data_IF_854087257142
#
_entry.id   IF_854087257142
#
_cell.length_a   1.000
_cell.length_b   1.000
_cell.length_c   1.000
_cell.angle_alpha   90.00
_cell.angle_beta   90.00
_cell.angle_gamma   90.00
#
_symmetry.space_group_name_H-M   'P 1'
#
loop_
_entity.id
_entity.type
_entity.pdbx_description
1 polymer ?
#
# COMPACT_ATOMS: atom_id res chain seq x y z
N UNK A 1 -19.62 -5.32 -36.83
CA UNK A 1 -17.97 -6.62 -36.70
C UNK A 1 -17.54 -5.83 -35.89
N UNK A 2 -17.27 -5.54 -34.10
CA UNK A 2 -17.14 -4.33 -33.57
C UNK A 2 -15.82 -5.08 -32.95
N UNK A 3 -14.39 -4.97 -33.29
CA UNK A 3 -13.07 -5.45 -32.67
C UNK A 3 -13.65 -4.75 -31.10
N UNK A 4 -13.56 -5.04 -29.73
CA UNK A 4 -12.96 -4.90 -28.77
C UNK A 4 -11.49 -5.33 -28.42
N UNK A 5 -10.84 -4.39 -28.43
CA UNK A 5 -9.41 -4.73 -27.93
C UNK A 5 -9.80 -4.79 -26.33
N UNK A 6 -9.62 -5.74 -25.85
CA UNK A 6 -9.27 -6.08 -24.12
C UNK A 6 -7.92 -5.57 -24.30
N UNK A 7 -7.32 -4.58 -23.39
CA UNK A 7 -6.02 -4.61 -23.23
C UNK A 7 -5.78 -5.11 -22.01
N UNK A 8 -5.47 -6.70 -22.05
CA UNK A 8 -5.26 -7.57 -21.04
C UNK A 8 -4.16 -6.48 -20.44
N UNK A 9 -4.01 -6.47 -19.20
CA UNK A 9 -2.97 -5.92 -18.22
C UNK A 9 -1.77 -7.72 -18.32
N UNK A 10 -1.03 -7.23 -19.25
CA UNK A 10 0.22 -8.04 -19.01
C UNK A 10 0.70 -7.68 -18.03
N UNK A 11 0.75 -9.24 -17.01
CA UNK A 11 1.97 -9.39 -15.91
C UNK A 11 2.98 -9.18 -16.54
N UNK A 12 4.31 -8.44 -16.23
CA UNK A 12 5.32 -8.81 -16.33
C UNK A 12 5.45 -10.32 -16.39
N UNK A 13 6.36 -11.07 -17.22
CA UNK A 13 6.77 -12.66 -17.23
C UNK A 13 7.42 -12.64 -15.64
N UNK A 14 8.06 -12.46 -15.08
CA UNK A 14 8.92 -11.89 -13.86
C UNK A 14 7.58 -11.31 -12.62
N UNK A 15 6.94 -10.79 -12.65
CA UNK A 15 6.20 -10.08 -11.91
C UNK A 15 5.72 -11.42 -10.58
N UNK A 16 6.29 -11.33 -9.15
CA UNK A 16 5.83 -12.07 -8.22
C UNK A 16 4.99 -11.38 -7.91
N UNK A 17 3.54 -11.59 -7.36
CA UNK A 17 2.23 -11.59 -6.40
C UNK A 17 2.77 -11.72 -4.83
N UNK A 18 2.21 -10.51 -4.29
CA UNK A 18 2.20 -10.44 -3.20
C UNK A 18 1.15 -9.74 -2.92
N UNK A 19 0.64 -10.00 -1.33
CA UNK A 19 0.25 -9.24 -0.39
C UNK A 19 1.01 -8.35 0.59
N UNK A 20 0.20 -7.14 0.63
CA UNK A 20 1.09 -6.06 1.21
C UNK A 20 0.19 -6.11 3.58
N UNK A 21 0.62 -7.09 3.80
CA UNK A 21 0.78 -7.05 5.45
C UNK A 21 1.22 -6.60 6.73
N UNK A 22 0.03 -5.58 7.47
CA UNK A 22 0.49 -5.26 8.74
C UNK A 22 1.45 -6.38 9.86
N UNK A 23 2.25 -6.05 10.30
CA UNK A 23 3.36 -7.05 11.50
C UNK A 23 3.82 -5.99 12.19
N UNK A 24 4.51 -6.20 13.28
CA UNK A 24 4.75 -5.84 14.61
C UNK A 24 4.71 -4.57 15.11
N UNK A 25 3.44 -4.79 15.30
CA UNK A 25 2.19 -3.27 15.85
C UNK A 25 2.46 -2.92 17.22
N UNK A 26 2.51 -1.44 17.13
CA UNK A 26 2.41 -0.95 18.56
C UNK A 26 0.78 -1.45 18.99
N UNK A 27 -0.32 -1.51 18.45
CA UNK A 27 -1.29 -1.64 19.05
C UNK A 27 -1.98 -2.30 17.92
N UNK A 28 -2.23 -3.90 18.96
CA UNK A 28 -2.35 -5.46 18.41
C UNK A 28 -3.27 -5.25 17.70
N UNK A 29 -4.65 -4.47 17.47
CA UNK A 29 -5.51 -4.72 16.57
C UNK A 29 -5.09 -4.06 15.21
N UNK A 30 -4.10 -3.51 14.81
CA UNK A 30 -3.30 -2.89 13.57
C UNK A 30 -2.43 -4.59 13.03
N UNK A 31 -2.50 -5.83 13.70
CA UNK A 31 -1.40 -6.85 13.30
C UNK A 31 -2.64 -7.54 12.29
N UNK A 32 -1.76 -8.37 10.86
CA UNK A 32 -1.93 -9.30 10.39
C UNK A 32 -3.54 -8.38 9.98
N UNK A 33 -3.37 -7.62 9.45
CA UNK A 33 -4.38 -6.56 8.38
C UNK A 33 -3.40 -6.31 7.01
N UNK A 34 -4.67 -6.60 6.34
CA UNK A 34 -3.68 -6.64 4.79
C UNK A 34 -4.44 -5.10 3.76
N UNK A 35 -3.48 -4.38 3.01
CA UNK A 35 -4.03 -3.61 2.32
C UNK A 35 -4.86 -4.33 1.11
N UNK A 36 -5.89 -2.85 1.06
CA UNK A 36 -6.86 -3.36 0.17
C UNK A 36 -7.56 -1.78 -0.83
N UNK A 37 -7.92 -1.49 -1.65
CA UNK A 37 -8.37 -0.40 -2.45
C UNK A 37 -9.87 -0.13 -2.01
N UNK A 38 -9.93 0.42 -0.72
CA UNK A 38 -10.81 1.59 -0.75
C UNK A 38 -11.51 2.76 -1.09
N UNK A 39 -12.24 2.60 -2.24
CA UNK A 39 -12.91 3.41 -3.19
C UNK A 39 -13.58 4.71 -2.52
N UNK A 40 -13.03 5.53 -2.82
CA UNK A 40 -13.51 6.91 -2.60
C UNK A 40 -13.77 8.09 -3.54
N UNK A 41 -13.12 8.04 -4.21
CA UNK A 41 -13.96 8.65 -5.80
C UNK A 41 -13.14 7.99 -7.31
N UNK A 42 -13.49 8.52 -8.54
CA UNK A 42 -13.29 8.14 -9.85
C UNK A 42 -11.46 8.41 -9.76
N UNK A 43 -11.22 6.92 -9.67
CA UNK A 43 -9.33 6.69 -9.63
C UNK A 43 -8.90 6.94 -8.91
N UNK A 44 -9.53 6.85 -7.42
CA UNK A 44 -8.94 6.94 -6.41
C UNK A 44 -9.80 6.38 -5.37
N UNK A 45 -8.66 5.63 -4.71
CA UNK A 45 -8.95 4.98 -3.67
C UNK A 45 -7.97 5.01 -2.20
N UNK A 46 -8.44 5.15 -0.87
CA UNK A 46 -7.68 5.02 0.12
C UNK A 46 -6.66 3.56 0.01
N UNK A 47 -5.48 3.22 0.60
CA UNK A 47 -5.19 2.08 0.89
C UNK A 47 -5.83 1.65 2.30
N UNK A 48 -6.63 1.23 2.74
CA UNK A 48 -7.15 0.53 3.69
C UNK A 48 -6.50 -1.01 3.90
N UNK A 49 -7.17 -1.02 5.20
CA UNK A 49 -6.38 -2.60 6.13
C UNK A 49 -8.06 -3.22 6.20
N UNK A 50 -7.66 -4.63 6.46
CA UNK A 50 -8.28 -5.18 6.01
C UNK A 50 -8.26 -7.06 7.15
N UNK A 51 -8.53 -7.34 7.96
CA UNK A 51 -7.84 -9.00 8.62
C UNK A 51 -8.87 -9.85 7.50
N UNK A 52 -9.91 -9.65 6.67
CA UNK A 52 -10.25 -10.05 5.64
C UNK A 52 -9.49 -10.73 4.18
N UNK A 53 -8.40 -11.37 4.11
CA UNK A 53 -7.13 -11.75 3.03
C UNK A 53 -8.51 -11.48 1.70
N UNK A 54 -9.96 -12.00 1.45
CA UNK A 54 -10.37 -12.13 0.50
C UNK A 54 -10.74 -10.86 -0.16
N UNK A 55 -11.15 -9.48 0.36
CA UNK A 55 -10.80 -8.48 0.23
C UNK A 55 -9.93 -7.64 -0.08
N UNK A 56 -8.38 -7.90 0.46
CA UNK A 56 -6.83 -7.75 -0.25
C UNK A 56 -6.90 -8.08 -1.44
N UNK A 57 -6.26 -7.11 -2.06
CA UNK A 57 -5.19 -7.41 -3.60
C UNK A 57 -4.23 -7.73 -3.99
N UNK A 58 -3.63 -8.20 -4.70
CA UNK A 58 -2.17 -8.40 -4.80
C UNK A 58 -1.73 -7.03 -5.86
N UNK A 59 -0.21 -7.19 -5.09
CA UNK A 59 0.55 -6.04 -5.86
C UNK A 59 1.72 -6.95 -6.40
N UNK A 60 2.42 -6.29 -7.25
CA UNK A 60 3.90 -6.60 -7.25
C UNK A 60 4.29 -5.35 -7.55
N UNK A 61 5.87 -5.81 -7.82
CA UNK A 61 6.87 -4.63 -7.96
C UNK A 61 7.10 -4.52 -8.96
N UNK A 62 7.14 -3.20 -9.99
CA UNK A 62 6.75 -2.89 -11.15
C UNK A 62 8.28 -1.63 -11.47
N UNK A 63 9.79 -1.91 -11.84
CA UNK A 63 10.90 -1.20 -10.99
C UNK A 63 10.89 -1.33 -9.60
N UNK A 64 10.62 0.17 -9.11
CA UNK A 64 10.45 1.10 -8.06
C UNK A 64 8.71 1.31 -7.72
N UNK A 65 8.26 0.79 -8.48
CA UNK A 65 6.55 1.38 -7.92
C UNK A 65 6.07 0.18 -7.66
N UNK A 66 5.26 -0.24 -6.68
CA UNK A 66 3.85 -0.89 -6.27
C UNK A 66 3.11 -0.89 -7.20
N UNK A 67 2.19 -1.25 -8.29
CA UNK A 67 0.82 -1.86 -8.61
C UNK A 67 0.10 -2.81 -8.22
N UNK A 68 -0.91 -2.32 -8.24
CA UNK A 68 -2.09 -3.18 -7.33
C UNK A 68 -2.95 -4.23 -8.76
N UNK A 69 -3.31 -5.56 -8.62
CA UNK A 69 -4.20 -5.72 -9.58
C UNK A 69 -5.71 -5.94 -9.47
N UNK A 70 -6.27 -4.58 -9.35
CA UNK A 70 -7.51 -4.47 -9.14
C UNK A 70 -8.43 -5.06 -10.73
N UNK A 71 -8.38 -5.72 -10.87
CA UNK A 71 -9.16 -6.68 -12.26
C UNK A 71 -10.04 -5.68 -13.06
N UNK A 72 -9.20 -4.50 -13.25
CA UNK A 72 -9.79 -3.50 -14.24
C UNK A 72 -8.20 -3.19 -15.00
N UNK A 73 -8.42 -2.39 -16.03
CA UNK A 73 -8.04 -2.50 -17.56
C UNK A 73 -6.70 -0.87 -16.98
N UNK A 74 -6.67 -0.53 -15.30
CA UNK A 74 -5.78 0.77 -15.51
C UNK A 74 -5.23 0.26 -14.50
N UNK A 75 -4.02 0.93 -15.07
CA UNK A 75 -2.36 0.77 -14.11
C UNK A 75 -2.94 1.10 -12.46
N UNK A 76 -3.49 0.73 -11.56
CA UNK A 76 -3.10 1.20 -10.15
C UNK A 76 -2.39 0.69 -9.25
N UNK A 77 -1.83 2.71 -8.55
CA UNK A 77 -0.90 2.15 -8.19
C UNK A 77 -0.59 3.01 -6.88
N UNK A 78 0.36 2.17 -5.78
CA UNK A 78 0.35 2.99 -4.41
C UNK A 78 1.11 4.07 -4.67
N UNK A 79 0.41 4.93 -3.94
CA UNK A 79 0.75 6.24 -4.07
C UNK A 79 0.46 7.24 -2.12
N UNK A 80 1.76 7.27 -1.37
CA UNK A 80 2.09 8.19 -0.74
C UNK A 80 1.72 9.32 -1.12
N UNK A 81 0.79 10.16 -0.26
CA UNK A 81 0.33 11.77 -0.68
C UNK A 81 0.88 12.77 -0.04
N UNK A 82 1.39 13.89 -1.00
CA UNK A 82 1.83 15.17 -0.26
C UNK A 82 1.16 15.73 0.78
N UNK A 83 0.83 15.62 1.92
CA UNK A 83 0.17 16.65 2.56
C UNK A 83 0.71 17.82 3.35
N UNK A 84 1.19 19.11 2.74
CA UNK A 84 1.92 20.11 3.76
C UNK A 84 1.82 20.18 5.09
N UNK A 85 2.58 20.25 5.74
CA UNK A 85 2.29 20.38 7.38
C UNK A 85 2.62 19.42 7.85
N UNK A 86 1.97 18.30 7.43
CA UNK A 86 1.39 17.16 8.35
C UNK A 86 2.58 16.22 8.48
N UNK A 87 2.69 15.70 10.10
CA UNK A 87 3.50 14.79 10.54
C UNK A 87 3.24 13.17 10.02
N UNK A 88 2.17 12.74 9.25
CA UNK A 88 1.93 11.94 8.99
C UNK A 88 0.56 12.00 7.33
N UNK A 89 1.14 11.20 6.87
CA UNK A 89 0.41 11.38 5.43
C UNK A 89 -0.43 10.03 4.64
N UNK A 90 -1.43 10.46 4.22
CA UNK A 90 -1.99 9.36 3.84
C UNK A 90 -1.61 8.46 2.46
N UNK A 91 -1.71 7.16 2.48
CA UNK A 91 -1.77 6.42 1.28
C UNK A 91 -2.29 6.23 0.51
N UNK A 92 -2.52 6.02 -0.86
CA UNK A 92 -3.50 5.76 -1.87
C UNK A 92 -2.91 4.50 -2.78
N UNK A 93 -4.26 4.31 -3.40
CA UNK A 93 -4.37 3.41 -4.34
C UNK A 93 -5.05 3.54 -5.86
N UNK A 94 -3.70 4.97 -6.44
CA UNK A 94 -4.70 5.36 -7.92
C UNK A 94 -4.50 5.08 -8.98
N UNK A 95 -5.30 5.76 -9.94
CA UNK A 95 -4.91 5.66 -11.08
C UNK A 95 -3.84 6.24 -11.59
N UNK A 96 -2.77 5.78 -12.55
CA UNK A 96 -1.47 6.74 -12.73
C UNK A 96 -0.31 5.76 -12.73
N UNK A 97 0.27 6.87 -13.06
CA UNK A 97 2.11 6.20 -12.89
C UNK A 97 2.38 5.75 -11.57
N UNK A 98 1.67 6.26 -10.28
CA UNK A 98 2.30 6.12 -9.07
C UNK A 98 3.52 6.83 -8.86
N UNK A 99 3.47 6.50 -7.79
CA UNK A 99 5.37 6.96 -7.13
C UNK A 99 6.73 5.64 -7.22
N UNK A 100 7.64 6.39 -7.37
CA UNK A 100 8.74 5.34 -7.48
C UNK A 100 9.45 5.50 -6.17
N UNK A 101 10.92 4.55 -5.86
CA UNK A 101 11.28 4.74 -4.81
C UNK A 101 10.93 3.47 -3.87
N UNK A 102 10.21 2.48 -4.28
CA UNK A 102 9.96 1.94 -3.41
C UNK A 102 11.24 0.23 -3.50
N UNK A 103 10.94 -0.31 -2.28
CA UNK A 103 11.72 -1.12 -2.20
C UNK A 103 11.59 -2.50 -1.25
N UNK A 104 12.44 -3.19 -0.90
CA UNK A 104 11.59 -4.78 -0.22
C UNK A 104 13.02 -4.83 0.39
N UNK A 105 13.28 -5.10 1.91
CA UNK A 105 14.18 -5.32 3.00
C UNK A 105 13.34 -6.05 3.65
N UNK A 106 14.23 -6.84 5.02
CA UNK A 106 13.81 -7.26 6.28
C UNK A 106 12.98 -6.92 7.05
N UNK A 107 12.55 -5.58 6.69
CA UNK A 107 11.18 -4.62 7.58
C UNK A 107 9.96 -4.78 6.60
N UNK A 108 10.28 -5.23 5.38
CA UNK A 108 9.05 -5.48 4.37
C UNK A 108 9.17 -4.55 3.51
N UNK A 109 7.86 -3.79 2.60
CA UNK A 109 7.72 -2.74 1.65
C UNK A 109 8.58 -1.64 2.34
N UNK A 110 9.25 -0.44 1.84
CA UNK A 110 9.81 0.58 2.38
C UNK A 110 9.67 1.29 1.12
N UNK A 111 9.86 2.63 1.50
CA UNK A 111 9.34 3.78 0.67
C UNK A 111 10.83 4.79 0.82
N UNK A 112 11.32 5.40 0.09
CA UNK A 112 12.83 6.23 0.27
C UNK A 112 12.74 7.16 1.17
N UNK A 113 13.36 7.30 2.11
CA UNK A 113 13.71 8.43 3.02
C UNK A 113 14.27 10.06 2.06
N UNK A 114 14.49 9.60 0.93
CA UNK A 114 14.31 11.26 0.35
C UNK A 114 13.38 11.87 -0.29
N UNK A 115 12.30 10.63 0.21
CA UNK A 115 10.75 11.08 -0.33
C UNK A 115 9.76 11.65 0.69
N UNK A 116 10.66 11.73 2.02
CA UNK A 116 10.20 11.75 3.18
C UNK A 116 9.23 10.77 3.58
N UNK A 117 9.88 9.51 3.58
CA UNK A 117 9.57 8.08 4.24
C UNK A 117 9.59 8.17 5.83
N UNK A 118 9.46 8.20 7.00
CA UNK A 118 10.01 8.12 8.02
C UNK A 118 9.22 6.63 8.75
N UNK A 119 8.31 5.91 7.94
CA UNK A 119 8.09 4.49 7.90
C UNK A 119 6.38 4.61 8.18
N UNK A 120 6.00 3.29 8.37
CA UNK A 120 4.76 2.63 7.98
C UNK A 120 3.99 3.57 9.13
N UNK A 121 2.34 3.82 9.41
CA UNK A 121 1.47 4.12 10.14
C UNK A 121 0.40 3.21 10.12
N UNK A 122 -0.37 2.96 10.56
CA UNK A 122 -2.37 2.70 10.86
C UNK A 122 -2.50 3.56 11.76
N UNK A 123 -3.90 3.80 11.16
CA UNK A 123 -4.62 4.79 12.03
C UNK A 123 -6.47 4.60 11.82
N UNK A 124 -6.89 4.09 12.72
CA UNK A 124 -8.66 4.42 12.94
C UNK A 124 -9.24 5.84 12.16
N UNK A 125 -8.99 6.29 11.13
CA UNK A 125 -9.45 7.46 10.77
C UNK A 125 -10.91 7.69 10.04
N UNK A 126 -11.06 8.40 8.58
CA UNK A 126 -12.26 9.03 8.29
C UNK A 126 -13.35 8.48 7.73
N UNK A 127 -12.99 7.07 7.55
CA UNK A 127 -14.39 6.20 6.90
C UNK A 127 -14.22 5.12 7.79
N UNK A 128 -14.00 5.03 9.22
CA UNK A 128 -13.83 3.91 10.65
C UNK A 128 -13.69 2.61 10.20
N UNK A 129 -12.38 2.93 9.17
CA UNK A 129 -11.43 1.80 9.39
C UNK A 129 -10.13 2.07 9.08
N UNK A 130 -9.04 0.77 9.68
CA UNK A 130 -8.17 1.49 9.52
C UNK A 130 -7.35 1.48 8.12
N UNK A 131 -6.59 2.30 8.19
CA UNK A 131 -6.20 2.95 7.00
C UNK A 131 -4.28 2.94 6.88
N UNK A 132 -3.66 2.56 6.03
CA UNK A 132 -2.21 2.82 5.92
C UNK A 132 -2.04 4.21 6.00
N UNK A 133 -0.93 5.11 6.59
CA UNK A 133 -0.57 6.28 6.43
C UNK A 133 1.10 5.75 6.60
N UNK A 134 1.85 7.09 6.25
CA UNK A 134 3.68 6.67 6.53
C UNK A 134 3.74 7.90 7.47
N UNK A 135 4.35 7.84 7.86
CA UNK A 135 5.27 9.50 8.66
C UNK A 135 6.40 10.00 8.39
N UNK A 136 6.20 11.74 8.20
CA UNK A 136 7.36 12.34 7.52
C UNK A 136 8.22 12.73 8.71
N UNK A 137 9.32 11.47 8.03
CA UNK A 137 10.96 11.46 8.23
C UNK A 137 11.44 12.72 8.65
N UNK A 138 11.02 13.63 8.42
CA UNK A 138 11.91 15.02 8.51
C UNK A 138 10.81 15.69 9.82
N UNK A 139 10.30 15.06 10.79
CA UNK A 139 9.14 15.93 11.60
C UNK A 139 8.81 15.21 12.79
N UNK A 140 8.98 16.08 14.03
CA UNK A 140 8.56 15.28 15.29
C UNK A 140 7.25 15.19 15.21
N UNK A 141 6.37 14.12 15.67
CA UNK A 141 5.18 13.53 15.76
C UNK A 141 4.61 13.03 17.03
N UNK A 142 3.70 13.37 17.54
CA UNK A 142 2.73 13.34 18.74
C UNK A 142 1.05 12.23 17.72
N UNK A 143 0.93 11.31 17.95
CA UNK A 143 0.35 10.07 17.18
C UNK A 143 -0.73 10.31 18.11
N UNK A 144 -2.37 10.38 17.80
CA UNK A 144 -3.64 10.39 18.35
C UNK A 144 -3.62 8.56 18.38
N UNK A 145 -4.38 8.15 19.55
CA UNK A 145 -4.53 7.00 20.18
C UNK A 145 -4.62 5.86 19.16
N UNK A 146 -5.44 6.25 18.71
CA UNK A 146 -5.74 5.47 17.23
C UNK A 146 -4.43 5.22 16.26
N UNK A 147 -3.72 5.71 16.11
CA UNK A 147 -2.34 5.50 15.41
C UNK A 147 -1.24 4.73 15.94
N UNK A 148 -0.79 3.80 15.22
CA UNK A 148 0.64 3.13 15.30
C UNK A 148 1.40 2.70 14.65
N UNK A 149 2.86 2.52 14.66
CA UNK A 149 3.48 2.33 13.73
C UNK A 149 3.40 0.71 13.49
N UNK A 150 3.97 0.68 12.31
CA UNK A 150 3.68 -0.75 11.99
C UNK A 150 4.95 -1.41 10.95
N UNK A 151 5.61 -2.72 10.86
CA UNK A 151 5.74 -2.71 9.87
C UNK A 151 5.04 -3.17 8.72
N UNK A 152 5.42 -2.54 7.11
CA UNK A 152 4.65 -3.77 6.05
C UNK A 152 4.94 -5.13 5.01
N UNK A 153 4.90 -6.11 5.73
CA UNK A 153 5.74 -7.43 5.10
C UNK A 153 4.65 -7.36 3.42
N UNK A 154 5.78 -7.94 3.32
CA UNK A 154 5.64 -8.47 1.74
C UNK A 154 5.02 -10.13 2.03
N UNK A 155 3.80 -10.86 1.96
CA UNK A 155 3.50 -12.10 1.55
C UNK A 155 3.41 -12.32 0.27
N UNK A 156 4.02 -13.02 -0.20
CA UNK A 156 4.42 -13.63 -1.72
C UNK A 156 3.18 -15.00 -2.00
N UNK A 157 2.39 -14.96 -3.46
CA UNK A 157 1.43 -15.85 -3.62
C UNK A 157 2.19 -16.91 -3.93
N UNK A 158 3.40 -16.89 -4.49
CA UNK A 158 3.83 -18.01 -5.22
C UNK A 158 4.93 -19.57 -4.11
N UNK A 159 4.30 -19.33 -2.41
CA UNK A 159 4.47 -20.30 -1.63
C UNK A 159 5.88 -20.73 -1.60
N UNK A 160 6.89 -19.67 -1.69
CA UNK A 160 8.22 -19.79 -1.35
C UNK A 160 8.52 -18.71 -0.24
N UNK A 161 8.26 -19.10 1.22
CA UNK A 161 9.18 -18.26 2.17
C UNK A 161 10.59 -18.64 1.88
N UNK A 162 10.90 -17.23 1.83
CA UNK A 162 12.64 -17.43 1.57
C UNK A 162 13.09 -17.41 3.05
N UNK A 163 14.04 -18.27 3.42
CA UNK A 163 14.57 -18.08 4.39
C UNK A 163 15.99 -17.32 4.74
#
# INVERSE_FOLDING_TARGET
MNLWFLLSLVLPTTARLFYLRTSSPLIQAHDNLYVYAYHVAAGRNDAALTPDIGDARPAFMNGSRIQFTLNSPFLWNLHPTAVNYAAWKPVMINIGQGDDGFFINSSGLQWSWAKGFGGWLVCDWYHNKPQLFYLDGFREHFLPSTCGPVDLKVQYLDGHSEL
#
